data_IF_777852354270
#
_entry.id   IF_777852354270
#
_cell.length_a   1.000
_cell.length_b   1.000
_cell.length_c   1.000
_cell.angle_alpha   90.00
_cell.angle_beta   90.00
_cell.angle_gamma   90.00
#
_symmetry.space_group_name_H-M   'P 1'
#
loop_
_entity.id
_entity.type
_entity.pdbx_description
1 polymer ?
#
# COMPACT_ATOMS: atom_id res chain seq x y z
N UNK A 1 6.31 -0.46 -13.09
CA UNK A 1 7.34 -0.29 -12.16
C UNK A 1 7.05 -1.21 -10.71
N UNK A 2 4.93 -0.75 -10.35
CA UNK A 2 4.92 -1.50 -8.98
C UNK A 2 4.91 -2.95 -9.06
N UNK A 3 4.76 -3.41 -9.93
CA UNK A 3 4.97 -5.30 -10.39
C UNK A 3 6.33 -5.67 -10.47
N UNK A 4 7.09 -4.90 -10.32
CA UNK A 4 8.67 -5.39 -10.50
C UNK A 4 9.15 -5.22 -9.31
N UNK A 5 8.61 -4.73 -8.26
CA UNK A 5 9.00 -4.57 -7.19
C UNK A 5 7.97 -5.40 -6.29
N UNK A 6 6.76 -5.65 -6.19
CA UNK A 6 5.71 -6.94 -6.05
C UNK A 6 6.84 -8.04 -6.01
N UNK A 7 6.76 -8.32 -6.98
CA UNK A 7 7.85 -9.56 -7.72
C UNK A 7 9.35 -9.70 -6.61
N UNK A 8 9.77 -8.75 -6.60
CA UNK A 8 11.00 -8.97 -6.21
C UNK A 8 11.01 -8.51 -4.31
N UNK A 9 9.40 -8.92 -3.58
CA UNK A 9 8.49 -9.09 -2.35
C UNK A 9 8.44 -7.66 -1.38
N UNK A 10 8.75 -6.42 -2.46
CA UNK A 10 8.23 -5.50 -1.63
C UNK A 10 6.79 -5.36 -1.53
N UNK A 11 6.30 -4.92 0.07
CA UNK A 11 4.71 -4.68 -0.18
C UNK A 11 4.80 -3.81 -0.08
N UNK A 12 3.51 -3.87 -1.57
CA UNK A 12 2.76 -2.61 -1.64
C UNK A 12 1.06 -2.84 -1.25
N UNK A 13 0.54 -1.22 -0.15
CA UNK A 13 -0.54 -1.00 0.03
C UNK A 13 -1.15 0.10 -0.59
N UNK A 14 -2.48 -0.04 -0.62
CA UNK A 14 -3.04 1.44 -1.57
C UNK A 14 -4.39 1.42 -0.01
N UNK A 15 -4.19 2.52 0.47
CA UNK A 15 -4.83 3.00 1.52
C UNK A 15 -6.70 2.92 1.81
N UNK A 16 -7.14 2.00 2.55
CA UNK A 16 -9.33 1.80 2.06
C UNK A 16 -9.63 3.04 2.20
N UNK A 17 -9.61 3.92 2.95
CA UNK A 17 -10.60 5.60 2.91
C UNK A 17 -9.99 6.12 1.57
N UNK A 18 -9.24 6.37 0.94
CA UNK A 18 -8.63 7.07 0.03
C UNK A 18 -8.85 6.43 -1.48
N UNK A 19 -8.54 4.66 -1.50
CA UNK A 19 -9.56 4.38 -2.48
C UNK A 19 -11.25 4.33 -2.96
N UNK A 20 -11.66 4.20 -1.76
CA UNK A 20 -13.10 4.46 -1.08
C UNK A 20 -13.34 5.85 -1.48
N UNK A 21 -12.81 6.74 -1.66
CA UNK A 21 -13.24 8.46 -1.70
C UNK A 21 -12.73 8.25 -3.20
N UNK A 22 -12.22 7.83 -4.04
CA UNK A 22 -11.75 7.78 -5.30
C UNK A 22 -12.34 6.83 -5.98
N UNK A 23 -13.51 5.91 -5.72
CA UNK A 23 -13.96 4.75 -6.33
C UNK A 23 -13.16 3.94 -6.82
N UNK A 24 -12.31 3.52 -6.25
CA UNK A 24 -11.15 2.61 -7.10
C UNK A 24 -11.22 1.16 -5.89
N UNK A 25 -12.02 1.18 -4.66
CA UNK A 25 -11.80 -0.23 -4.24
C UNK A 25 -11.86 -1.59 -5.13
N UNK A 26 -12.71 -1.23 -5.52
CA UNK A 26 -13.22 -2.94 -6.88
C UNK A 26 -12.58 -2.58 -7.72
N UNK A 27 -11.98 -2.37 -8.21
CA UNK A 27 -11.44 -2.04 -9.24
C UNK A 27 -10.31 -3.39 -9.19
N UNK A 28 -10.01 -4.04 -10.71
CA UNK A 28 -8.20 -4.84 -10.65
C UNK A 28 -7.31 -3.62 -10.38
N UNK A 29 -6.52 -4.26 -8.89
CA UNK A 29 -4.87 -3.76 -8.62
C UNK A 29 -4.08 -4.50 -9.44
N UNK A 30 -3.11 -4.09 -9.40
CA UNK A 30 -2.02 -4.25 -10.11
C UNK A 30 -1.39 -5.41 -9.34
N UNK A 31 -0.52 -6.52 -10.26
CA UNK A 31 -0.08 -7.81 -8.88
C UNK A 31 0.35 -7.51 -7.77
N UNK A 32 0.15 -8.31 -7.13
CA UNK A 32 1.03 -8.01 -5.66
C UNK A 32 0.59 -6.90 -4.65
N UNK A 33 0.23 -5.64 -5.51
CA UNK A 33 -0.69 -4.78 -4.49
C UNK A 33 -2.26 -5.04 -4.04
N UNK A 34 -2.23 -4.76 -2.48
CA UNK A 34 -3.15 -4.84 -1.57
C UNK A 34 -4.16 -3.75 -1.18
N UNK A 35 -5.02 -3.81 -0.63
CA UNK A 35 -6.03 -2.61 0.34
C UNK A 35 -5.33 -2.89 2.15
N UNK A 36 -4.69 -2.13 2.38
CA UNK A 36 -4.21 -1.59 3.33
C UNK A 36 -5.29 -0.77 4.58
N UNK A 37 -4.73 -0.81 5.43
CA UNK A 37 -5.72 0.50 6.60
C UNK A 37 -4.63 1.40 6.95
N UNK A 38 -5.10 2.27 7.73
CA UNK A 38 -3.89 3.52 8.23
C UNK A 38 -3.55 3.01 9.44
N UNK A 39 -3.87 1.97 10.25
CA UNK A 39 -3.73 1.45 11.18
C UNK A 39 -2.11 -0.03 10.77
N UNK A 40 -2.06 -0.39 9.76
CA UNK A 40 -1.14 -1.33 9.35
C UNK A 40 0.06 -0.25 8.81
N UNK A 41 -0.34 0.84 8.22
CA UNK A 41 0.96 2.21 8.40
C UNK A 41 1.57 2.90 9.42
N UNK A 42 0.81 3.01 10.34
CA UNK A 42 0.96 3.28 11.70
C UNK A 42 1.71 2.52 12.43
N UNK A 43 1.40 1.02 12.11
CA UNK A 43 2.77 0.14 12.64
C UNK A 43 4.00 -0.21 11.91
N UNK A 44 3.83 -0.02 10.66
CA UNK A 44 4.91 0.18 9.71
C UNK A 44 6.18 1.07 10.15
N UNK A 45 5.25 2.20 10.64
CA UNK A 45 5.79 3.52 10.60
C UNK A 45 6.59 3.50 12.26
N UNK A 46 6.01 2.86 13.27
CA UNK A 46 6.61 2.70 14.28
C UNK A 46 7.68 1.87 14.12
N UNK A 47 7.90 0.52 13.68
CA UNK A 47 8.87 -0.42 13.53
C UNK A 47 10.19 -0.46 12.22
N UNK A 48 9.28 1.12 11.60
CA UNK A 48 10.89 1.07 10.29
C UNK A 48 11.58 1.99 11.52
N UNK A 49 12.84 1.82 10.57
CA UNK A 49 14.33 2.62 11.24
C UNK A 49 13.99 3.90 10.17
N UNK A 50 13.56 3.94 9.49
CA UNK A 50 13.58 5.48 8.78
C UNK A 50 11.92 5.67 8.10
N UNK A 51 11.28 6.21 7.58
CA UNK A 51 10.19 6.47 6.75
C UNK A 51 10.32 8.17 5.91
N UNK A 52 10.66 7.00 4.46
CA UNK A 52 10.27 8.38 3.69
C UNK A 52 9.17 8.42 3.31
N UNK A 53 8.79 10.41 2.67
CA UNK A 53 7.68 10.56 1.98
C UNK A 53 7.81 11.36 0.46
N UNK A 54 7.04 11.05 0.10
CA UNK A 54 7.36 11.65 -1.76
C UNK A 54 5.88 12.68 -2.21
#
# INVERSE_FOLDING_TARGET
>A
MLEILTAQGATVKLCKTCTNARGITELPLADGVEIGTLIELADRTIEADKVLNF
#
